data_IF_202516105626
#
_entry.id   IF_202516105626
#
_cell.length_a   1.000
_cell.length_b   1.000
_cell.length_c   1.000
_cell.angle_alpha   90.00
_cell.angle_beta   90.00
_cell.angle_gamma   90.00
#
_symmetry.space_group_name_H-M   'P 1'
#
loop_
_entity.id
_entity.type
_entity.pdbx_description
1 polymer ?
#
# COMPACT_ATOMS: atom_id res chain seq x y z
N UNK A 1 -11.17 -8.89 -12.08
CA UNK A 1 -10.49 -8.12 -13.06
C UNK A 1 -10.37 -8.09 -14.92
N UNK A 2 -9.87 -6.90 -15.49
CA UNK A 2 -10.06 -6.94 -16.73
C UNK A 2 -8.57 -7.70 -16.77
N UNK A 3 -8.74 -8.33 -18.62
CA UNK A 3 -7.15 -8.66 -18.76
C UNK A 3 -5.95 -8.41 -18.87
N UNK A 4 -5.88 -7.17 -19.03
CA UNK A 4 -4.49 -6.02 -19.11
C UNK A 4 -4.31 -5.71 -17.26
N UNK A 5 -5.79 -5.82 -16.61
CA UNK A 5 -4.88 -5.68 -15.18
C UNK A 5 -4.02 -7.11 -14.42
N UNK A 6 -4.97 -7.92 -15.10
CA UNK A 6 -4.15 -9.58 -14.67
C UNK A 6 -2.61 -9.27 -15.28
N UNK A 7 -2.44 -8.89 -16.63
CA UNK A 7 -1.35 -8.93 -16.65
C UNK A 7 -0.31 -7.99 -16.13
N UNK A 8 -0.83 -6.89 -15.79
CA UNK A 8 -0.07 -6.04 -15.09
C UNK A 8 0.11 -6.54 -13.31
N UNK A 9 -0.68 -7.42 -13.22
CA UNK A 9 -0.37 -7.75 -11.59
C UNK A 9 0.57 -9.33 -11.84
N UNK A 10 0.64 -10.15 -13.01
CA UNK A 10 1.16 -10.98 -13.23
C UNK A 10 3.00 -10.14 -13.31
N UNK A 11 3.25 -9.30 -13.76
CA UNK A 11 4.33 -8.58 -13.97
C UNK A 11 4.97 -7.83 -12.47
N UNK A 12 4.09 -7.25 -12.12
CA UNK A 12 4.59 -6.26 -10.71
C UNK A 12 4.97 -7.88 -9.55
N UNK A 13 4.30 -9.34 -10.08
CA UNK A 13 4.94 -10.56 -9.50
C UNK A 13 5.82 -11.02 -9.53
N UNK A 14 6.19 -11.02 -10.65
CA UNK A 14 7.87 -11.27 -11.52
C UNK A 14 8.52 -10.46 -11.33
N UNK A 15 8.26 -9.37 -10.65
CA UNK A 15 9.58 -8.23 -10.55
C UNK A 15 10.01 -8.55 -9.45
N UNK A 16 8.84 -8.64 -8.10
CA UNK A 16 9.24 -8.87 -6.68
C UNK A 16 9.67 -10.02 -6.43
N UNK A 17 9.72 -11.29 -7.62
CA UNK A 17 9.90 -12.51 -7.27
C UNK A 17 11.84 -12.37 -7.63
N UNK A 18 12.18 -11.75 -8.54
CA UNK A 18 13.29 -10.85 -9.44
C UNK A 18 13.93 -10.20 -8.30
N UNK A 19 12.84 -9.71 -7.19
CA UNK A 19 13.61 -8.43 -6.41
C UNK A 19 13.95 -6.91 -6.93
N UNK A 20 13.57 -7.07 -8.17
CA UNK A 20 13.66 -5.83 -9.05
C UNK A 20 12.54 -4.66 -8.31
N UNK A 21 12.48 -3.41 -8.46
CA UNK A 21 11.69 -2.20 -8.73
C UNK A 21 10.99 -2.07 -10.18
N UNK A 22 9.85 -2.29 -9.93
CA UNK A 22 8.93 -1.24 -11.53
C UNK A 22 8.32 0.12 -11.12
N UNK A 23 8.17 0.45 -12.33
CA UNK A 23 6.73 1.64 -12.64
C UNK A 23 6.14 1.35 -13.28
N UNK A 24 4.43 1.07 -12.98
CA UNK A 24 3.77 1.04 -13.50
C UNK A 24 3.10 2.50 -13.99
N UNK A 25 3.62 2.50 -15.68
CA UNK A 25 3.64 3.21 -16.39
C UNK A 25 2.05 3.44 -17.26
N UNK A 26 0.79 3.13 -16.99
CA UNK A 26 -0.61 2.81 -17.66
C UNK A 26 -1.10 4.05 -17.58
N UNK A 27 -1.87 4.50 -18.55
CA UNK A 27 -2.84 5.47 -18.52
C UNK A 27 -3.70 5.82 -17.46
N UNK A 28 -3.99 6.78 -17.31
CA UNK A 28 -4.87 7.36 -16.05
C UNK A 28 -6.40 6.36 -15.86
N UNK A 29 -6.73 5.89 -15.42
CA UNK A 29 -7.98 5.78 -15.46
C UNK A 29 -7.94 3.58 -15.70
N UNK A 30 -6.65 3.17 -15.94
CA UNK A 30 -6.78 2.01 -16.36
C UNK A 30 -7.18 1.44 -14.71
N UNK A 31 -6.75 1.54 -13.49
CA UNK A 31 -7.19 1.07 -12.18
C UNK A 31 -5.61 0.35 -11.90
N UNK A 32 -4.68 1.43 -11.82
CA UNK A 32 -3.64 1.35 -10.98
C UNK A 32 -3.77 0.93 -9.36
N UNK A 33 -4.83 1.34 -9.19
CA UNK A 33 -4.73 1.24 -7.63
C UNK A 33 -5.63 -0.36 -7.11
N UNK A 34 -6.62 -0.52 -8.10
CA UNK A 34 -6.75 -1.94 -7.90
C UNK A 34 -5.81 -3.16 -7.99
N UNK A 35 -5.03 -2.47 -9.15
CA UNK A 35 -3.61 -3.84 -9.45
C UNK A 35 -2.76 -3.55 -8.34
N UNK A 36 -2.50 -2.34 -7.72
CA UNK A 36 -1.97 -2.55 -6.17
C UNK A 36 -2.63 -3.25 -4.94
N UNK A 37 -4.04 -2.98 -5.10
CA UNK A 37 -4.68 -3.44 -3.63
C UNK A 37 -4.50 -5.19 -4.08
N UNK A 38 -4.68 -5.83 -5.62
CA UNK A 38 -4.38 -7.05 -5.66
C UNK A 38 -2.97 -7.77 -5.72
N UNK A 39 -2.17 -6.77 -5.84
CA UNK A 39 -0.77 -7.40 -5.50
C UNK A 39 -0.78 -7.65 -4.07
N UNK A 40 -0.74 -6.55 -3.07
CA UNK A 40 -0.98 -6.03 -1.87
C UNK A 40 -1.85 -7.93 -0.68
N UNK A 41 -2.60 -7.89 -1.10
CA UNK A 41 -3.39 -9.25 -1.05
C UNK A 41 -2.53 -10.13 -1.58
N UNK A 42 -2.11 -10.68 -2.93
CA UNK A 42 -1.31 -11.46 -3.25
C UNK A 42 -0.02 -11.69 -2.46
N UNK A 43 0.88 -10.70 -2.03
CA UNK A 43 1.58 -10.68 -0.86
C UNK A 43 1.59 -11.00 0.03
N UNK A 44 0.04 -10.83 0.77
CA UNK A 44 -0.09 -11.32 1.90
C UNK A 44 -0.28 -12.57 2.22
N UNK A 45 -1.16 -13.48 1.26
CA UNK A 45 -1.35 -15.03 0.97
C UNK A 45 0.22 -15.87 1.45
N UNK A 46 1.16 -14.92 0.47
CA UNK A 46 2.32 -15.89 0.95
C UNK A 46 3.35 -14.90 1.74
N UNK A 47 3.62 -14.34 2.41
CA UNK A 47 4.23 -13.30 3.51
C UNK A 47 3.13 -12.37 4.09
N UNK A 48 3.66 -12.68 5.73
CA UNK A 48 3.26 -11.48 6.41
C UNK A 48 4.69 -10.19 6.67
N UNK A 49 4.46 -9.84 5.76
CA UNK A 49 5.47 -8.81 5.44
C UNK A 49 4.96 -7.38 5.29
N UNK A 50 5.05 -6.20 5.94
CA UNK A 50 4.53 -4.86 6.08
C UNK A 50 4.05 -4.27 4.45
N UNK A 51 3.52 -3.38 4.32
CA UNK A 51 3.30 -3.30 2.52
C UNK A 51 2.94 -1.78 2.91
N UNK A 52 3.71 -1.18 2.38
CA UNK A 52 3.57 0.56 2.68
C UNK A 52 2.79 1.37 0.92
N UNK A 53 1.75 1.93 0.97
CA UNK A 53 1.27 2.64 -0.66
C UNK A 53 1.59 4.01 0.06
N UNK A 54 2.26 4.51 -0.16
CA UNK A 54 2.44 6.72 -0.80
C UNK A 54 1.31 7.33 -1.17
N UNK A 55 0.34 7.78 -0.88
CA UNK A 55 -0.53 8.58 -1.87
C UNK A 55 -0.72 10.43 -1.41
N UNK A 56 -1.30 10.66 -2.23
CA UNK A 56 -1.47 12.07 -1.65
C UNK A 56 -3.00 12.43 -1.30
N UNK A 57 -3.03 13.39 0.01
CA UNK A 57 -4.25 13.32 0.84
C UNK A 57 -5.83 12.83 0.45
N UNK A 58 -5.43 13.73 -0.98
CA UNK A 58 -6.79 13.85 -1.77
C UNK A 58 -7.45 12.47 -2.64
N UNK A 59 -6.61 12.06 -2.45
CA UNK A 59 -6.99 9.93 -3.06
C UNK A 59 -7.18 9.55 -1.71
N UNK A 60 -6.64 9.62 -0.84
CA UNK A 60 -6.56 9.02 0.68
C UNK A 60 -7.80 7.99 0.68
N UNK A 61 -9.00 9.08 0.85
CA UNK A 61 -10.50 8.52 0.91
C UNK A 61 -10.49 7.23 -0.28
N UNK A 62 -10.43 7.59 -1.84
CA UNK A 62 -10.47 6.51 -2.39
C UNK A 62 -10.05 5.12 -2.14
N UNK A 63 -8.20 5.01 -1.93
CA UNK A 63 -7.90 3.99 -1.99
C UNK A 63 -8.52 3.61 -0.38
N UNK A 64 -9.04 4.01 0.72
CA UNK A 64 -9.75 3.67 2.12
C UNK A 64 -11.03 2.67 0.74
N UNK A 65 -11.44 3.07 0.47
CA UNK A 65 -13.33 2.55 -0.07
C UNK A 65 -12.74 1.35 -0.73
N UNK A 66 -11.63 1.52 -2.02
CA UNK A 66 -11.09 0.36 -2.55
C UNK A 66 -10.48 -0.80 -1.89
N UNK A 67 -9.66 -0.87 -0.78
CA UNK A 67 -9.29 -1.32 -0.38
C UNK A 67 -10.64 -2.44 0.59
N UNK A 68 -11.35 -1.65 1.60
CA UNK A 68 -12.33 -1.94 1.94
C UNK A 68 -13.30 -3.09 0.96
N UNK A 69 -13.23 -2.64 -0.26
CA UNK A 69 -14.49 -3.14 -0.90
C UNK A 69 -13.80 -4.95 -1.74
N UNK A 70 -12.14 -4.59 -1.68
CA UNK A 70 -11.67 -5.37 -2.97
C UNK A 70 -10.80 -6.25 -1.56
N UNK A 71 -10.31 -5.76 -0.89
CA UNK A 71 -9.25 -6.69 0.55
C UNK A 71 -9.84 -6.33 2.07
N UNK A 72 -11.33 -6.79 1.95
CA UNK A 72 -11.68 -6.40 3.60
C UNK A 72 -10.83 -7.12 4.72
N UNK A 73 -10.21 -8.04 4.63
CA UNK A 73 -9.75 -9.12 5.17
C UNK A 73 -8.08 -8.41 5.53
N UNK A 74 -7.37 -7.49 4.65
CA UNK A 74 -6.34 -7.15 4.94
C UNK A 74 -6.52 -5.95 5.97
N UNK A 75 -5.74 -6.52 7.35
CA UNK A 75 -6.13 -5.15 8.37
C UNK A 75 -5.13 -3.81 7.48
N UNK A 76 -5.97 -3.06 7.57
CA UNK A 76 -5.79 -1.36 6.95
C UNK A 76 -5.44 -0.74 8.40
N UNK A 77 -4.19 0.15 8.31
CA UNK A 77 -4.19 1.20 9.54
C UNK A 77 -3.87 1.97 8.69
N UNK A 78 -4.66 3.32 9.09
CA UNK A 78 -4.13 4.69 8.58
C UNK A 78 -3.63 5.45 9.43
N UNK A 79 -2.73 6.01 8.81
CA UNK A 79 -1.43 6.96 9.74
C UNK A 79 -1.87 8.60 9.25
N UNK A 80 -2.43 8.89 9.70
CA UNK A 80 -2.81 10.73 9.61
C UNK A 80 -1.68 11.23 10.78
N UNK A 81 -0.39 11.95 9.86
CA UNK A 81 0.54 12.25 10.55
C UNK A 81 0.40 13.66 10.77
N UNK A 82 -0.44 14.43 12.03
CA UNK A 82 -0.43 16.10 11.72
C UNK A 82 0.74 16.49 12.11
N UNK A 83 0.97 17.60 11.24
CA UNK A 83 2.43 18.88 11.07
C UNK A 83 2.71 18.90 12.58
N UNK A 84 1.66 18.94 13.51
CA UNK A 84 2.55 19.44 14.97
C UNK A 84 3.00 17.74 15.76
N UNK A 85 2.70 16.92 15.09
CA UNK A 85 3.46 15.40 16.01
C UNK A 85 4.53 15.36 15.65
N UNK A 86 5.54 16.11 14.67
CA UNK A 86 6.83 16.00 14.48
C UNK A 86 7.74 15.67 15.15
N UNK A 87 8.11 15.95 16.57
CA UNK A 87 8.49 16.45 17.50
C UNK A 87 8.36 15.13 18.49
N UNK A 88 8.25 14.10 18.50
CA UNK A 88 7.88 12.68 19.65
C UNK A 88 8.57 12.13 19.64
N UNK A 89 9.25 11.62 18.16
CA UNK A 89 9.95 10.31 17.90
C UNK A 89 10.91 9.96 16.67
N UNK A 90 12.62 10.90 17.13
CA UNK A 90 13.25 10.83 17.03
C UNK A 90 14.07 9.92 15.67
N UNK A 91 13.46 8.87 15.30
CA UNK A 91 14.14 7.76 14.45
C UNK A 91 13.77 7.39 12.84
N UNK A 92 12.71 7.82 12.79
CA UNK A 92 11.91 7.18 11.35
C UNK A 92 11.47 8.36 10.10
N UNK A 93 12.47 8.66 9.66
CA UNK A 93 12.32 8.89 8.10
C UNK A 93 11.77 10.39 8.16
N UNK A 94 13.14 11.21 8.28
CA UNK A 94 13.15 12.40 7.36
C UNK A 94 12.69 12.06 5.71
N UNK A 95 11.80 13.24 5.30
CA UNK A 95 11.42 14.11 4.23
C UNK A 95 10.58 14.86 3.96
N UNK A 96 11.27 15.91 3.96
CA UNK A 96 10.28 17.11 4.34
C UNK A 96 9.74 17.44 2.94
N UNK A 97 8.79 18.61 2.84
CA UNK A 97 8.49 19.46 1.80
C UNK A 97 7.10 18.57 0.64
N UNK A 98 6.27 17.63 0.59
CA UNK A 98 5.13 17.22 0.04
C UNK A 98 4.12 16.99 1.36
N UNK A 99 2.80 17.48 0.19
CA UNK A 99 1.40 16.58 1.14
C UNK A 99 1.28 15.18 0.34
N UNK A 100 2.36 14.72 0.87
CA UNK A 100 2.50 12.87 0.50
C UNK A 100 2.43 12.51 1.62
N UNK A 101 1.15 11.74 1.90
CA UNK A 101 1.15 11.07 3.26
C UNK A 101 0.27 9.40 2.52
N UNK A 102 0.82 8.40 2.57
CA UNK A 102 0.13 7.10 3.16
C UNK A 102 0.84 6.48 3.60
N UNK A 103 0.17 5.68 4.99
CA UNK A 103 0.83 5.46 5.88
C UNK A 103 1.19 3.54 5.56
N UNK A 104 1.74 2.72 6.46
CA UNK A 104 2.27 1.16 6.09
C UNK A 104 0.99 0.56 6.54
N UNK A 105 0.71 -0.69 5.63
CA UNK A 105 0.02 -1.74 6.59
C UNK A 105 0.94 -2.51 7.47
N UNK A 106 1.25 -2.06 8.77
CA UNK A 106 2.31 -3.03 9.53
C UNK A 106 1.17 -4.30 10.18
N UNK A 107 1.73 -4.83 9.70
CA UNK A 107 1.34 -6.73 10.03
C UNK A 107 1.74 -6.37 11.73
N UNK A 108 1.29 -6.47 12.39
CA UNK A 108 1.71 -6.64 13.94
C UNK A 108 1.15 -8.13 14.28
N UNK A 109 2.47 -8.65 14.80
CA UNK A 109 1.86 -10.08 15.04
C UNK A 109 1.20 -9.98 16.54
N UNK A 110 0.21 -11.50 16.34
CA UNK A 110 -0.98 -11.36 17.30
C UNK A 110 -0.43 -11.33 18.17
N UNK A 111 -0.14 -10.63 19.42
CA UNK A 111 -0.45 -10.59 21.10
C UNK A 111 -1.02 -11.90 21.02
N UNK A 112 -0.56 -12.34 21.92
CA UNK A 112 -0.58 -14.21 22.14
C UNK A 112 -1.91 -14.15 23.00
N UNK A 113 -3.05 -15.13 22.66
CA UNK A 113 -3.45 -15.63 23.46
C UNK A 113 -2.87 -16.26 24.91
N UNK A 114 -3.43 -15.78 25.78
CA UNK A 114 -2.48 -16.37 27.10
C UNK A 114 -3.52 -15.33 28.20
#
# INVERSE_FOLDING_TARGET
MKDYQLEGLQWMVGLHEQGISGILADEMGLGKTLQTIAFAAHLRAKCTRPFLVVCSLSVLHNWCEEFKRFAPATGLLFLDVPLSARRASSSALVLGLLPVLLAVLTWWPCRGQG
#
